data_IF_804097701888
#
_entry.id   IF_804097701888
#
_cell.length_a   1.000
_cell.length_b   1.000
_cell.length_c   1.000
_cell.angle_alpha   90.00
_cell.angle_beta   90.00
_cell.angle_gamma   90.00
#
_symmetry.space_group_name_H-M   'P 1'
#
loop_
_entity.id
_entity.type
_entity.pdbx_description
1 polymer ?
#
# COMPACT_ATOMS: atom_id res chain seq x y z
N UNK A 1 9.36 11.86 -8.15
CA UNK A 1 8.61 10.70 -7.75
C UNK A 1 7.58 11.40 -6.42
N UNK A 2 6.12 10.93 -7.10
CA UNK A 2 4.71 11.82 -6.07
C UNK A 2 5.04 11.24 -4.86
N UNK A 3 5.05 11.70 -3.68
CA UNK A 3 5.26 11.79 -2.66
C UNK A 3 3.71 10.95 -2.63
N UNK A 4 4.06 9.69 -1.77
CA UNK A 4 3.02 8.99 -1.51
C UNK A 4 2.05 9.88 -0.22
N UNK A 5 0.91 9.75 -0.77
CA UNK A 5 -0.17 10.68 0.57
C UNK A 5 -0.34 10.07 1.69
N UNK A 6 -0.51 10.86 2.64
CA UNK A 6 -0.44 10.22 3.96
C UNK A 6 -1.60 9.31 4.08
N UNK A 7 -2.83 9.10 3.50
CA UNK A 7 -3.62 8.17 3.56
C UNK A 7 -2.91 6.71 2.76
N UNK A 8 -2.63 6.71 1.48
CA UNK A 8 -1.96 6.00 0.56
C UNK A 8 -0.69 5.02 1.84
N UNK A 9 0.20 6.02 2.24
CA UNK A 9 0.96 5.24 3.61
C UNK A 9 0.63 4.54 3.94
N UNK A 10 -0.42 4.91 5.11
CA UNK A 10 -1.21 4.04 6.09
C UNK A 10 -1.96 2.73 5.48
N UNK A 11 -2.52 2.71 4.38
CA UNK A 11 -2.89 1.87 3.77
C UNK A 11 -2.08 0.48 3.50
N UNK A 12 -1.01 0.92 3.32
CA UNK A 12 0.30 0.01 2.96
C UNK A 12 0.54 -0.68 4.26
N UNK A 13 0.97 0.08 5.50
CA UNK A 13 1.46 0.26 6.96
C UNK A 13 0.49 -1.35 7.08
N UNK A 14 -1.22 -0.90 7.01
CA UNK A 14 -2.35 -1.51 7.32
C UNK A 14 -1.92 -3.15 7.07
N UNK A 15 -2.11 -2.87 5.39
CA UNK A 15 -1.68 -4.14 5.19
C UNK A 15 -0.46 -5.35 5.59
N UNK A 16 0.78 -4.39 6.04
CA UNK A 16 1.18 -5.34 6.69
C UNK A 16 1.21 -6.06 8.26
N UNK A 17 0.24 -4.55 8.82
CA UNK A 17 0.02 -4.90 10.62
C UNK A 17 -0.91 -6.85 10.04
N UNK A 18 -1.70 -5.90 8.79
CA UNK A 18 -2.92 -7.66 8.63
C UNK A 18 -2.24 -9.06 8.52
N UNK A 19 -0.78 -8.55 8.23
CA UNK A 19 -0.15 -10.04 7.63
C UNK A 19 -0.76 -10.46 6.03
N UNK A 20 -1.39 -9.38 5.24
CA UNK A 20 -1.33 -9.37 3.87
C UNK A 20 -0.66 -9.61 3.10
N UNK A 21 -0.55 -10.67 2.06
CA UNK A 21 0.33 -10.79 1.27
C UNK A 21 1.35 -9.57 0.96
N UNK A 22 2.41 -9.65 0.28
CA UNK A 22 3.40 -9.01 0.34
C UNK A 22 3.12 -8.84 -1.39
N UNK A 23 2.46 -9.60 -2.07
CA UNK A 23 1.66 -9.43 -3.61
C UNK A 23 0.90 -8.32 -3.69
N UNK A 24 -0.33 -8.54 -2.46
CA UNK A 24 -1.50 -7.64 -2.49
C UNK A 24 -1.06 -5.96 -2.16
N UNK A 25 0.23 -5.97 -1.52
CA UNK A 25 0.72 -4.59 -1.12
C UNK A 25 0.98 -3.89 -2.64
N UNK A 26 1.79 -4.82 -3.76
CA UNK A 26 2.10 -4.63 -5.06
C UNK A 26 0.99 -4.07 -5.94
N UNK A 27 -0.12 -4.89 -5.92
CA UNK A 27 -1.36 -4.75 -6.34
C UNK A 27 -2.31 -3.82 -6.18
N UNK A 28 -1.97 -2.95 -4.83
CA UNK A 28 -2.88 -1.91 -4.50
C UNK A 28 -1.70 -0.85 -5.01
N UNK A 29 -0.25 -0.85 -5.03
CA UNK A 29 0.40 -0.03 -5.59
C UNK A 29 0.70 0.49 -6.94
N UNK A 30 -0.19 -0.48 -7.76
CA UNK A 30 -0.49 -0.74 -9.09
C UNK A 30 -1.75 0.20 -9.30
N UNK A 31 -2.65 -0.37 -8.54
CA UNK A 31 -4.12 -0.26 -8.84
C UNK A 31 -4.55 1.48 -8.84
N UNK A 32 -4.07 2.00 -7.56
CA UNK A 32 -4.25 3.48 -7.21
C UNK A 32 -2.87 4.28 -7.39
N UNK A 33 -2.17 3.89 -8.61
CA UNK A 33 -1.11 4.75 -9.66
C UNK A 33 -1.10 6.15 -9.54
#
# INVERSE_FOLDING_TARGET
MAELSPLRRRMIEDMTIRNLSPATQRSYVHAVA
#
